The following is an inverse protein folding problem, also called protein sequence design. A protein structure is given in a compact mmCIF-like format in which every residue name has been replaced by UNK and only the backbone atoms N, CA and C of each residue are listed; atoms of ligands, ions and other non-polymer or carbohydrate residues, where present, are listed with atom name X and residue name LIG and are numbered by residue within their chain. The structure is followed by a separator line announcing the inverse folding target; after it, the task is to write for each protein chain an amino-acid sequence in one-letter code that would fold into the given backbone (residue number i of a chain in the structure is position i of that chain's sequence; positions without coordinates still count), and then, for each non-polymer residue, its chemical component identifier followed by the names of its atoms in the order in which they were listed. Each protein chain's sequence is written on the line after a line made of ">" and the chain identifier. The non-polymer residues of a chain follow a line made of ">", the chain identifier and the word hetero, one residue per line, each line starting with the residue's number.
data_IF_423614420054
#
_entry.id   IF_423614420054
#
_cell.length_a   1.000
_cell.length_b   1.000
_cell.length_c   1.000
_cell.angle_alpha   90.00
_cell.angle_beta   90.00
_cell.angle_gamma   90.00
#
_symmetry.space_group_name_H-M   'P 1'
#
loop_
_entity.id
_entity.type
_entity.pdbx_description
1 polymer ?
#
# COMPACT_ATOMS: atom_id res chain seq x y z
N UNK A 1 -0.55 -0.42 5.22
CA UNK A 1 0.82 -0.37 4.82
C UNK A 1 1.49 0.56 5.70
N UNK A 2 2.72 -0.30 5.87
CA UNK A 2 3.82 0.29 7.19
C UNK A 2 5.30 0.49 5.52
N UNK A 3 5.72 2.07 5.89
CA UNK A 3 6.60 2.12 5.06
C UNK A 3 7.67 1.94 5.93
N UNK A 4 8.65 1.52 5.20
CA UNK A 4 9.83 0.99 5.64
C UNK A 4 11.17 1.39 5.23
N UNK A 5 11.55 2.21 4.19
CA UNK A 5 12.78 3.30 3.54
C UNK A 5 13.96 3.05 4.76
N UNK A 6 13.35 3.50 5.70
CA UNK A 6 14.74 3.78 6.77
C UNK A 6 15.49 2.87 7.11
N UNK A 7 14.69 1.29 7.03
CA UNK A 7 15.77 -0.19 7.71
C UNK A 7 15.90 0.00 6.25
N UNK A 8 15.32 -0.11 4.67
CA UNK A 8 15.65 -0.66 3.88
C UNK A 8 16.82 0.41 3.35
N UNK A 9 16.97 1.37 3.48
CA UNK A 9 18.50 2.25 3.62
C UNK A 9 19.19 1.98 4.49
N UNK A 10 18.99 1.68 5.55
CA UNK A 10 20.06 1.32 6.38
C UNK A 10 20.64 -0.05 6.28
N UNK A 11 20.25 -1.21 5.86
CA UNK A 11 20.54 -2.28 5.14
C UNK A 11 21.76 -2.29 3.94
N UNK A 12 21.90 -0.52 3.40
CA UNK A 12 22.34 -0.37 2.40
C UNK A 12 23.61 0.42 2.85
N UNK A 13 23.63 0.77 4.05
CA UNK A 13 24.71 1.31 4.34
C UNK A 13 24.21 3.06 4.41
N UNK A 14 23.36 3.03 4.08
CA UNK A 14 22.21 4.39 3.99
C UNK A 14 21.63 5.41 5.62
N UNK A 15 22.24 5.48 6.17
CA UNK A 15 22.35 5.76 7.79
C UNK A 15 21.45 7.37 7.94
N UNK A 16 21.91 8.14 6.88
CA UNK A 16 21.12 9.56 6.52
C UNK A 16 20.42 9.63 5.36
N UNK A 17 19.28 10.96 5.93
CA UNK A 17 18.65 10.77 4.97
C UNK A 17 18.88 12.07 4.35
N UNK A 18 20.12 12.84 4.23
CA UNK A 18 20.87 13.79 3.13
C UNK A 18 21.41 13.02 2.32
N UNK A 19 21.99 11.92 2.68
CA UNK A 19 22.92 10.87 1.94
C UNK A 19 22.12 10.20 0.93
N UNK A 20 20.73 9.61 1.38
CA UNK A 20 19.91 9.46 0.48
C UNK A 20 19.60 10.27 -0.63
N UNK A 21 18.89 10.92 -0.59
CA UNK A 21 18.57 12.62 -1.17
C UNK A 21 19.69 12.87 -2.39
N UNK A 22 20.81 12.86 -1.36
CA UNK A 22 21.92 13.26 -2.59
C UNK A 22 21.83 12.22 -4.13
N UNK A 23 22.00 10.52 -3.77
CA UNK A 23 22.07 9.52 -4.27
C UNK A 23 20.01 9.66 -5.32
N UNK A 24 19.65 10.09 -4.79
CA UNK A 24 18.06 9.62 -5.28
C UNK A 24 18.32 11.19 -6.68
N UNK A 25 18.57 11.97 -6.24
CA UNK A 25 19.02 13.42 -6.95
C UNK A 25 20.28 13.22 -8.37
N UNK A 26 21.22 12.28 -8.16
CA UNK A 26 22.04 11.51 -8.72
C UNK A 26 21.45 10.84 -9.82
N UNK A 27 20.12 10.32 -9.10
CA UNK A 27 19.60 9.24 -10.27
C UNK A 27 18.29 10.30 -11.09
N UNK A 28 18.15 11.79 -10.96
CA UNK A 28 17.40 11.77 -11.21
C UNK A 28 15.90 12.48 -10.65
N UNK A 29 15.43 11.97 -9.58
CA UNK A 29 14.91 12.63 -8.22
C UNK A 29 14.70 13.34 -7.83
N UNK A 30 14.86 14.36 -8.01
CA UNK A 30 14.94 15.64 -6.80
C UNK A 30 13.81 15.77 -6.06
N UNK A 31 14.33 15.44 -4.84
CA UNK A 31 13.28 15.68 -3.51
C UNK A 31 13.51 16.97 -2.65
N UNK A 32 12.48 17.83 -2.63
CA UNK A 32 13.03 18.88 -1.43
C UNK A 32 13.33 18.44 0.15
N UNK A 33 14.37 19.22 1.21
CA UNK A 33 14.14 18.80 2.34
C UNK A 33 13.17 18.45 3.13
N UNK A 34 12.09 19.11 3.10
CA UNK A 34 11.56 18.71 3.57
C UNK A 34 10.19 17.74 3.23
N UNK A 35 10.05 17.12 1.65
CA UNK A 35 9.27 16.25 1.53
C UNK A 35 10.22 15.09 1.38
N UNK A 36 11.79 15.08 1.81
CA UNK A 36 12.61 13.99 2.26
C UNK A 36 12.44 13.43 3.50
N UNK A 37 11.98 14.89 4.85
CA UNK A 37 12.20 14.03 6.03
C UNK A 37 11.02 13.51 6.27
N UNK A 38 10.04 14.26 5.78
CA UNK A 38 8.34 13.15 5.68
C UNK A 38 8.57 11.91 4.98
N UNK A 39 9.08 11.60 3.89
CA UNK A 39 9.39 10.10 3.77
C UNK A 39 10.24 9.71 4.66
N UNK A 40 11.32 9.77 5.36
CA UNK A 40 12.37 9.46 5.98
C UNK A 40 11.59 8.91 7.51
N UNK A 41 10.96 9.86 7.76
CA UNK A 41 10.32 9.58 9.22
C UNK A 41 8.79 8.99 9.62
N UNK A 42 8.01 9.53 8.32
CA UNK A 42 6.76 9.18 8.26
C UNK A 42 6.59 8.18 7.33
N UNK A 43 4.75 7.94 7.16
CA UNK A 43 4.13 7.17 5.88
C UNK A 43 3.51 8.03 5.47
N UNK A 44 4.17 8.24 3.95
CA UNK A 44 3.88 9.16 2.82
C UNK A 44 2.28 8.90 2.41
N UNK A 45 1.23 9.72 2.61
CA UNK A 45 -0.14 9.04 2.05
C UNK A 45 -0.38 9.52 0.60
N UNK A 46 1.04 9.90 -0.10
CA UNK A 46 0.74 9.43 -1.55
C UNK A 46 2.45 9.38 -2.12
N UNK A 47 2.46 8.44 -3.28
CA UNK A 47 3.90 8.56 -4.01
C UNK A 47 3.62 7.95 -5.25
N UNK A 48 4.24 8.27 -6.24
CA UNK A 48 4.73 8.51 -7.64
C UNK A 48 5.23 7.06 -7.80
N UNK A 49 5.08 6.07 -8.72
CA UNK A 49 5.33 5.07 -9.41
C UNK A 49 6.42 5.34 -9.48
N UNK A 50 6.66 6.55 -10.09
CA UNK A 50 8.22 6.93 -10.97
C UNK A 50 8.42 6.99 -10.05
N UNK A 51 8.89 7.89 -8.98
CA UNK A 51 9.40 7.74 -7.58
C UNK A 51 9.83 7.14 -7.06
N UNK A 52 8.45 5.68 -6.58
CA UNK A 52 8.95 4.50 -6.36
C UNK A 52 9.95 3.55 -7.01
N UNK A 53 9.73 3.71 -8.10
CA UNK A 53 11.32 2.91 -8.76
C UNK A 53 12.50 3.20 -8.93
N UNK A 54 12.70 5.00 -8.90
CA UNK A 54 14.01 5.27 -8.74
C UNK A 54 14.23 5.04 -7.46
N UNK A 55 13.74 4.92 -6.51
CA UNK A 55 14.14 4.65 -5.06
C UNK A 55 14.44 3.44 -4.67
N UNK A 56 13.71 2.30 -5.53
CA UNK A 56 13.88 1.02 -5.39
C UNK A 56 14.92 0.78 -6.15
N UNK A 57 15.70 1.55 -7.05
CA UNK A 57 16.73 1.31 -7.98
C UNK A 57 17.93 1.92 -7.67
N UNK A 58 17.82 2.74 -6.56
CA UNK A 58 18.92 3.57 -6.09
C UNK A 58 19.38 2.73 -4.51
N UNK A 59 17.98 2.07 -4.02
CA UNK A 59 18.58 0.72 -2.59
C UNK A 59 18.72 -0.08 -3.37
N UNK A 60 18.69 -0.53 -4.53
CA UNK A 60 18.87 -1.64 -5.05
C UNK A 60 17.83 -2.64 -3.88
N UNK A 61 16.17 -2.77 -4.23
CA UNK A 61 15.75 -2.96 -3.24
C UNK A 61 13.90 -3.24 -4.14
N UNK A 62 13.19 -4.42 -3.62
CA UNK A 62 11.83 -4.67 -4.15
C UNK A 62 10.96 -4.12 -3.41
N UNK A 63 9.77 -2.95 -4.32
CA UNK A 63 8.62 -2.07 -3.76
C UNK A 63 8.06 -3.34 -2.21
N UNK A 64 8.28 -4.59 -2.39
CA UNK A 64 7.88 -5.14 -1.09
C UNK A 64 8.84 -5.00 0.08
N UNK A 65 9.79 -4.68 -0.10
CA UNK A 65 10.50 -4.49 0.84
C UNK A 65 10.36 -3.10 1.50
N UNK A 66 9.94 -2.46 0.74
CA UNK A 66 9.31 -0.22 1.15
C UNK A 66 8.33 -0.10 1.95
N UNK A 67 7.07 -0.86 1.17
CA UNK A 67 6.02 -1.48 1.51
C UNK A 67 5.18 -2.30 2.24
N UNK A 68 5.10 -2.52 3.31
CA UNK A 68 5.05 -3.81 4.10
C UNK A 68 3.25 -3.92 4.30
N UNK A 69 2.64 -4.65 3.91
CA UNK A 69 1.25 -5.29 4.29
C UNK A 69 1.26 -5.22 5.94
N UNK A 70 0.41 -4.84 6.37
CA UNK A 70 -0.31 -4.62 7.97
C UNK A 70 -1.54 -5.80 7.70
N UNK A 71 -1.58 -6.52 7.90
CA UNK A 71 -2.81 -7.60 7.48
C UNK A 71 -3.78 -7.68 9.00
N UNK A 72 -3.17 -7.06 9.80
CA UNK A 72 -4.13 -6.99 11.01
C UNK A 72 -4.79 -5.44 10.93
N UNK A 73 -4.31 -4.41 10.34
CA UNK A 73 -4.99 -3.31 10.01
C UNK A 73 -6.24 -3.49 8.49
N UNK A 74 -6.06 -4.27 7.97
CA UNK A 74 -6.93 -4.59 7.28
C UNK A 74 -7.87 -5.57 7.51
N UNK A 75 -7.40 -6.30 8.31
CA UNK A 75 -8.86 -6.74 9.00
C UNK A 75 -9.82 -6.60 9.81
N UNK A 76 -9.34 -5.70 11.10
CA UNK A 76 -9.96 -4.55 11.64
C UNK A 76 -11.21 -3.80 10.76
N UNK A 77 -10.46 -2.97 9.73
CA UNK A 77 -11.05 -2.30 8.77
C UNK A 77 -12.22 -2.91 7.82
N UNK A 78 -12.04 -4.51 7.80
CA UNK A 78 -12.96 -5.39 7.00
C UNK A 78 -14.14 -5.79 8.00
N UNK A 79 -13.85 -5.76 9.35
CA UNK A 79 -14.62 -6.32 10.29
C UNK A 79 -15.65 -4.93 10.87
N UNK A 80 -15.24 -3.70 10.96
CA UNK A 80 -16.10 -2.44 11.01
C UNK A 80 -17.05 -2.15 9.94
N UNK A 81 -16.61 -2.79 8.55
CA UNK A 81 -17.46 -2.21 7.44
C UNK A 81 -18.80 -3.81 7.39
N UNK A 82 -18.47 -4.88 7.97
CA UNK A 82 -19.52 -5.52 8.32
C UNK A 82 -20.61 -5.80 9.57
N UNK A 83 -20.18 -4.62 10.40
CA UNK A 83 -21.30 -4.40 11.65
C UNK A 83 -22.16 -3.22 11.48
N UNK A 84 -21.77 -2.05 10.66
CA UNK A 84 -22.51 -1.11 9.63
C UNK A 84 -24.04 -1.79 8.97
N UNK A 85 -23.65 -3.12 8.13
CA UNK A 85 -25.13 -3.70 7.52
C UNK A 85 -25.18 -4.64 8.00
N UNK A 86 -25.53 -4.96 9.46
CA UNK A 86 -25.75 -5.88 10.27
C UNK A 86 -27.34 -5.35 10.57
N UNK A 87 -28.28 -5.51 10.12
CA UNK A 87 -29.91 -5.25 9.98
C UNK A 87 -30.05 -6.62 11.10
N UNK A 88 -30.27 -5.82 12.06
CA UNK A 88 -30.87 -7.11 13.65
C UNK A 88 -31.95 -8.17 13.24
N UNK A 89 -31.64 -9.47 13.19
CA UNK A 89 -32.62 -10.37 13.25
C UNK A 89 -32.95 -11.00 14.81
N UNK A 90 -34.30 -10.13 15.13
CA UNK A 90 -34.39 -10.81 16.20
C UNK A 90 -35.43 -11.94 15.75
N UNK A 91 -35.22 -13.02 15.63
CA UNK A 91 -36.26 -14.42 15.68
C UNK A 91 -36.41 -14.24 14.16
N UNK A 92 -36.06 -15.19 13.39
CA UNK A 92 -36.64 -15.70 11.74
C UNK A 92 -35.59 -16.62 11.07
N UNK A 93 -35.84 -17.56 10.88
CA UNK A 93 -34.74 -18.83 9.88
C UNK A 93 -34.32 -18.05 8.79
N UNK A 94 -32.96 -18.55 8.99
CA UNK A 94 -32.09 -17.49 7.84
C UNK A 94 -32.27 -18.30 6.14
N UNK A 95 -33.27 -18.19 5.09
CA UNK A 95 -33.77 -17.73 4.15
C UNK A 95 -32.11 -16.92 3.58
N UNK A 96 -30.80 -17.46 3.53
CA UNK A 96 -29.84 -17.23 3.19
C UNK A 96 -30.18 -16.61 1.26
N UNK A 97 -30.99 -15.20 1.65
CA UNK A 97 -31.13 -14.67 -0.06
C UNK A 97 -29.33 -14.01 -0.43
N UNK A 98 -28.89 -15.28 -1.30
CA UNK A 98 -28.19 -15.24 -2.01
C UNK A 98 -28.13 -14.70 -2.93
N UNK A 99 -27.79 -13.33 -3.15
CA UNK A 99 -28.06 -12.60 -4.88
C UNK A 99 -27.50 -13.34 -5.18
N UNK A 100 -27.86 -14.09 -5.98
CA UNK A 100 -27.27 -14.88 -7.64
C UNK A 100 -27.07 -13.74 -8.11
N UNK A 101 -26.00 -13.74 -9.01
CA UNK A 101 -26.09 -12.67 -9.84
C UNK A 101 -26.48 -13.39 -11.31
N UNK A 102 -27.41 -12.79 -12.15
CA UNK A 102 -27.87 -13.52 -13.43
C UNK A 102 -26.97 -13.31 -14.03
N UNK A 103 -26.57 -14.15 -14.42
CA UNK A 103 -25.13 -14.01 -15.48
C UNK A 103 -25.91 -14.13 -16.49
N UNK A 104 -26.34 -13.86 -17.82
CA UNK A 104 -27.25 -13.92 -18.57
C UNK A 104 -26.18 -14.43 -19.50
N UNK A 105 -26.71 -15.27 -20.28
CA UNK A 105 -26.00 -16.00 -21.51
C UNK A 105 -24.55 -15.41 -22.06
N UNK A 106 -24.47 -14.09 -21.78
CA UNK A 106 -23.68 -13.32 -22.42
C UNK A 106 -22.00 -13.25 -21.54
N UNK A 107 -21.28 -14.46 -21.52
CA UNK A 107 -20.19 -14.33 -20.65
C UNK A 107 -19.16 -13.37 -21.57
N UNK A 108 -18.93 -12.10 -21.53
CA UNK A 108 -17.65 -11.74 -21.84
C UNK A 108 -16.52 -12.66 -21.05
N UNK A 109 -15.72 -12.88 -21.74
CA UNK A 109 -14.56 -13.91 -21.71
C UNK A 109 -13.16 -13.05 -21.21
N UNK A 110 -12.74 -12.79 -20.26
CA UNK A 110 -11.66 -11.82 -20.09
C UNK A 110 -10.59 -11.85 -21.17
N UNK A 111 -9.93 -10.89 -22.01
CA UNK A 111 -8.99 -10.91 -22.81
C UNK A 111 -7.76 -11.70 -22.99
N UNK A 112 -7.27 -12.59 -23.48
CA UNK A 112 -6.60 -13.47 -22.89
C UNK A 112 -5.00 -12.77 -22.80
#
# INVERSE_FOLDING_TARGET
>A
MQWNLRMAAAERGIWKSTELRRRLADAGLEISAGKMSALWTGTPTTIRLEDLDVICAVLDCEPSTLLVREPAKVAARRSAKTADGADQPAGGQPSASTVQPRLGRNRTRPPA
#
